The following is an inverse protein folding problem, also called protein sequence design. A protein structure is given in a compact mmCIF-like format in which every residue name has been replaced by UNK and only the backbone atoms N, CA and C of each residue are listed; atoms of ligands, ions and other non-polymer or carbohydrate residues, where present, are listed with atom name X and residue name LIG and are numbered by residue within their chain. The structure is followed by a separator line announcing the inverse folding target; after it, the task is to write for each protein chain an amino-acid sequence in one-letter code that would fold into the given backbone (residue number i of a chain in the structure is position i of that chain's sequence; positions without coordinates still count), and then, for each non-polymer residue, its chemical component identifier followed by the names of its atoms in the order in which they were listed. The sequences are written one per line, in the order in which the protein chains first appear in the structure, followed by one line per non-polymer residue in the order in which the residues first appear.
data_IF_970640374525
#
_entry.id   IF_970640374525
#
_cell.length_a   1.000
_cell.length_b   1.000
_cell.length_c   1.000
_cell.angle_alpha   90.00
_cell.angle_beta   90.00
_cell.angle_gamma   90.00
#
_symmetry.space_group_name_H-M   'P 1'
#
loop_
_entity.id
_entity.type
_entity.pdbx_description
1 polymer ?
#
# COMPACT_ATOMS: atom_id res chain seq x y z
N UNK A 1 1.89 -3.85 14.68
CA UNK A 1 1.40 -2.85 13.56
C UNK A 1 1.85 -2.74 12.02
N UNK A 2 2.37 -1.87 11.54
CA UNK A 2 3.50 -2.35 10.20
C UNK A 2 4.64 -2.61 11.02
N UNK A 3 4.62 -4.06 11.44
CA UNK A 3 5.49 -4.74 11.92
C UNK A 3 6.36 -4.79 10.76
N UNK A 4 6.26 -4.72 9.81
CA UNK A 4 7.22 -5.07 8.44
C UNK A 4 6.82 -4.16 7.56
N UNK A 5 6.92 -2.81 7.13
CA UNK A 5 7.07 -2.48 6.18
C UNK A 5 7.47 -4.00 5.04
N UNK A 6 6.97 -4.53 4.55
CA UNK A 6 7.94 -5.08 3.34
C UNK A 6 7.39 -4.60 2.24
N UNK A 7 8.42 -3.20 2.49
CA UNK A 7 8.79 -2.73 0.88
C UNK A 7 9.45 -4.02 -0.02
N UNK A 8 8.28 -5.34 -0.21
CA UNK A 8 8.83 -6.04 -0.93
C UNK A 8 9.58 -5.40 -2.37
N UNK A 9 10.32 -5.25 -2.22
CA UNK A 9 11.47 -4.40 -3.51
C UNK A 9 12.56 -5.47 -3.53
N UNK A 10 13.26 -5.57 -4.77
CA UNK A 10 14.16 -5.48 -5.54
C UNK A 10 15.58 -5.61 -4.61
N UNK A 11 15.32 -5.72 -2.93
CA UNK A 11 16.27 -4.83 -2.77
C UNK A 11 16.44 -4.51 -0.85
N UNK A 12 17.66 -4.55 -0.63
CA UNK A 12 18.13 -4.67 0.59
C UNK A 12 17.36 -4.31 1.74
N UNK A 13 18.27 -4.52 2.61
CA UNK A 13 16.94 -4.28 4.10
C UNK A 13 17.22 -2.58 4.24
N UNK A 14 15.85 -2.64 4.87
CA UNK A 14 15.68 -1.04 5.75
C UNK A 14 15.40 -1.44 6.85
N UNK A 15 15.46 -0.31 7.75
CA UNK A 15 14.86 -0.54 9.62
C UNK A 15 14.19 0.43 9.50
N UNK A 16 12.54 -0.15 9.70
CA UNK A 16 11.68 0.76 10.29
C UNK A 16 11.48 1.17 11.85
N UNK A 17 11.10 2.16 11.58
CA UNK A 17 10.81 2.30 13.37
C UNK A 17 9.65 1.87 13.95
N UNK A 18 9.11 1.07 14.92
CA UNK A 18 8.02 0.94 15.78
C UNK A 18 8.41 1.53 16.93
N UNK A 19 7.21 1.89 17.41
CA UNK A 19 7.06 2.93 18.98
C UNK A 19 8.64 3.87 18.96
N UNK A 20 8.97 4.04 18.16
CA UNK A 20 10.43 5.50 17.80
C UNK A 20 11.80 4.36 18.07
N UNK A 21 11.35 2.69 18.12
CA UNK A 21 12.99 2.17 17.94
C UNK A 21 12.86 1.05 16.42
N UNK A 22 14.23 1.36 16.12
CA UNK A 22 14.43 0.94 14.70
C UNK A 22 13.76 -0.80 15.06
N UNK A 23 13.01 -1.39 13.92
CA UNK A 23 12.36 -2.58 13.67
C UNK A 23 13.13 -2.83 12.39
N UNK A 24 13.50 -4.42 12.38
CA UNK A 24 14.42 -4.23 11.24
C UNK A 24 13.56 -4.50 10.66
N UNK A 25 13.67 -3.54 9.51
CA UNK A 25 13.31 -3.71 8.07
C UNK A 25 14.10 -4.90 7.13
N UNK A 26 13.42 -5.57 6.87
CA UNK A 26 14.44 -6.30 6.01
C UNK A 26 13.64 -6.24 4.59
N UNK A 27 14.85 -5.89 3.94
CA UNK A 27 14.50 -5.54 2.24
C UNK A 27 14.67 -7.35 2.06
N UNK A 28 13.78 -7.50 1.19
CA UNK A 28 13.55 -8.79 0.53
C UNK A 28 14.29 -8.46 -0.93
N UNK A 29 15.22 -9.01 -1.44
CA UNK A 29 14.96 -8.68 -2.63
C UNK A 29 14.57 -9.85 -3.78
N UNK A 30 13.98 -10.01 -4.42
CA UNK A 30 13.43 -10.95 -5.62
C UNK A 30 14.09 -10.78 -6.75
N UNK A 31 14.07 -12.09 -7.44
CA UNK A 31 14.85 -11.99 -8.69
C UNK A 31 13.67 -11.54 -9.74
N UNK A 32 12.43 -11.74 -9.06
CA UNK A 32 11.24 -11.72 -10.08
C UNK A 32 9.95 -10.99 -9.60
N UNK A 33 9.01 -10.43 -10.13
CA UNK A 33 7.91 -9.99 -9.39
C UNK A 33 7.28 -11.32 -8.57
N UNK A 34 7.27 -11.95 -9.39
CA UNK A 34 5.94 -13.80 -9.17
C UNK A 34 6.51 -13.96 -7.72
N UNK A 35 7.77 -13.96 -7.42
CA UNK A 35 8.95 -14.37 -6.19
C UNK A 35 8.10 -13.48 -5.21
N UNK A 36 8.57 -12.44 -5.38
CA UNK A 36 7.91 -11.08 -4.74
C UNK A 36 6.49 -11.25 -4.25
N UNK A 37 5.39 -11.31 -4.84
CA UNK A 37 3.93 -11.84 -4.64
C UNK A 37 3.51 -12.80 -3.60
N UNK A 38 4.45 -13.87 -4.54
CA UNK A 38 4.34 -15.15 -3.35
C UNK A 38 5.03 -15.43 -2.24
N UNK A 39 6.09 -14.29 -1.98
CA UNK A 39 6.47 -14.22 -0.68
C UNK A 39 5.68 -13.29 -0.13
N UNK A 40 5.02 -12.19 -0.23
CA UNK A 40 3.83 -11.53 -0.27
C UNK A 40 2.50 -11.95 0.36
N UNK A 41 2.10 -13.36 -0.57
CA UNK A 41 1.16 -13.90 -0.02
C UNK A 41 1.27 -14.94 1.42
N UNK A 42 2.34 -15.68 1.48
CA UNK A 42 2.65 -16.10 2.20
C UNK A 42 2.90 -15.56 3.88
N UNK A 43 3.52 -13.75 3.56
CA UNK A 43 3.40 -13.49 4.64
C UNK A 43 1.92 -12.87 5.06
N UNK A 44 1.22 -12.12 4.87
CA UNK A 44 -0.33 -12.62 4.52
C UNK A 44 -0.90 -13.37 5.12
N UNK A 45 -0.70 -15.09 4.77
CA UNK A 45 -1.25 -16.07 5.18
C UNK A 45 -0.65 -16.13 6.80
N UNK A 46 0.70 -16.11 6.99
CA UNK A 46 1.05 -16.82 8.71
C UNK A 46 1.14 -15.39 9.30
N UNK A 47 0.67 -14.34 8.76
CA UNK A 47 0.30 -13.16 10.03
C UNK A 47 -0.86 -12.98 10.45
N UNK A 48 -1.30 -13.40 9.54
CA UNK A 48 -3.29 -13.42 9.26
C UNK A 48 -4.09 -11.90 9.89
N UNK A 49 -3.77 -10.66 8.73
CA UNK A 49 -4.01 -9.64 9.63
C UNK A 49 -5.39 -9.22 9.57
N UNK A 50 -6.24 -8.82 10.33
CA UNK A 50 -7.65 -8.60 10.33
C UNK A 50 -7.89 -7.32 9.83
N UNK A 51 -6.53 -7.00 9.22
CA UNK A 51 -7.26 -5.37 8.04
C UNK A 51 -5.85 -5.11 7.52
N UNK A 52 -5.91 -4.29 6.06
CA UNK A 52 -5.06 -3.98 5.13
C UNK A 52 -5.39 -2.59 5.19
N UNK A 53 -4.46 -1.76 5.36
CA UNK A 53 -4.13 -0.07 5.61
C UNK A 53 -3.56 0.42 4.55
N UNK A 54 -4.41 0.97 3.97
CA UNK A 54 -3.71 2.05 2.18
C UNK A 54 -4.40 3.35 2.35
N UNK A 55 -3.98 4.52 1.61
CA UNK A 55 -3.96 5.72 1.56
C UNK A 55 -5.51 6.08 0.86
N UNK A 56 -5.23 4.87 -0.83
CA UNK A 56 -6.35 4.90 -1.25
C UNK A 56 -6.55 3.61 -2.05
N UNK A 57 -6.76 2.64 -0.70
CA UNK A 57 -7.07 0.84 -1.01
C UNK A 57 -7.55 0.67 -1.62
N UNK A 58 -9.10 0.80 -1.99
CA UNK A 58 -10.06 -0.12 -2.61
C UNK A 58 -10.08 1.33 -4.12
N UNK A 59 -9.79 2.37 -4.30
CA UNK A 59 -9.48 3.09 -5.80
C UNK A 59 -7.93 2.75 -6.34
N UNK A 60 -7.09 1.73 -5.62
CA UNK A 60 -5.71 2.05 -6.43
C UNK A 60 -5.30 1.13 -5.92
N UNK A 61 -4.60 0.56 -4.46
CA UNK A 61 -3.62 -0.38 -4.01
C UNK A 61 -4.28 -1.68 -4.42
N UNK A 62 -5.37 -2.11 -3.70
CA UNK A 62 -6.05 -3.38 -3.89
C UNK A 62 -6.10 -3.98 -5.21
N UNK A 63 -6.99 -2.65 -6.43
CA UNK A 63 -7.02 -3.38 -7.44
C UNK A 63 -5.79 -3.48 -8.41
N UNK A 64 -4.60 -3.18 -8.02
CA UNK A 64 -3.31 -3.12 -8.87
C UNK A 64 -2.87 -4.27 -8.16
N UNK A 65 -2.88 -4.73 -6.79
CA UNK A 65 -2.11 -5.59 -6.34
C UNK A 65 -2.99 -6.71 -7.06
N UNK A 66 -4.20 -6.88 -7.44
CA UNK A 66 -5.30 -7.97 -7.76
C UNK A 66 -5.20 -8.04 -9.00
N UNK A 67 -4.55 -7.15 -9.71
CA UNK A 67 -3.86 -6.97 -11.40
C UNK A 67 -2.79 -7.87 -11.68
N UNK A 68 -2.07 -7.27 -10.85
CA UNK A 68 -0.53 -8.13 -10.77
C UNK A 68 0.23 -9.64 -9.85
N UNK A 69 -1.17 -9.96 -9.19
CA UNK A 69 -0.97 -11.33 -8.91
C UNK A 69 -1.42 -12.36 -10.05
N UNK A 70 -2.92 -11.64 -10.75
CA UNK A 70 -3.60 -12.39 -11.93
C UNK A 70 -2.22 -12.66 -13.19
N UNK A 71 -1.90 -11.72 -13.19
CA UNK A 71 -0.61 -11.11 -14.50
C UNK A 71 0.61 -12.19 -13.98
N UNK A 72 0.85 -12.56 -13.06
CA UNK A 72 1.93 -13.62 -12.33
C UNK A 72 0.91 -14.72 -12.34
N UNK A 73 -0.04 -15.09 -12.45
CA UNK A 73 -0.48 -16.38 -12.61
C UNK A 73 -0.96 -17.32 -11.16
N UNK A 74 -0.70 -16.11 -9.91
CA UNK A 74 -1.18 -15.92 -8.87
C UNK A 74 -2.24 -15.99 -8.23
N UNK A 75 -3.32 -16.90 -7.45
CA UNK A 75 -4.25 -16.67 -6.96
C UNK A 75 -5.02 -15.63 -5.98
N UNK A 76 -5.72 -14.43 -6.45
CA UNK A 76 -5.76 -13.60 -5.84
C UNK A 76 -6.28 -13.87 -3.93
N UNK A 77 -6.92 -15.10 -4.14
CA UNK A 77 -7.73 -15.37 -2.73
C UNK A 77 -7.03 -15.83 -2.11
N UNK A 78 -5.96 -15.96 -2.07
CA UNK A 78 -4.84 -16.45 -1.11
C UNK A 78 -4.96 -14.86 -0.03
N UNK A 79 -5.30 -13.99 -0.70
CA UNK A 79 -5.04 -12.90 0.58
C UNK A 79 -6.28 -12.52 1.22
N UNK A 80 -7.36 -13.72 1.36
CA UNK A 80 -8.22 -13.72 2.04
C UNK A 80 -8.49 -15.54 2.57
N UNK A 81 -8.56 -15.32 4.05
CA UNK A 81 -8.43 -16.35 5.17
C UNK A 81 -9.82 -17.11 4.22
N UNK A 82 -10.85 -16.75 3.76
CA UNK A 82 -12.12 -17.78 3.34
C UNK A 82 -11.78 -18.10 1.63
N UNK A 83 -10.83 -17.51 1.23
CA UNK A 83 -10.16 -17.91 -0.44
C UNK A 83 -11.09 -16.94 -1.10
N UNK A 84 -11.88 -16.16 -0.84
CA UNK A 84 -13.05 -15.08 -1.64
C UNK A 84 -12.80 -13.85 -1.64
N UNK A 85 -12.39 -13.31 -2.43
CA UNK A 85 -11.84 -11.88 -2.88
C UNK A 85 -12.60 -11.28 -4.30
N UNK A 86 -13.31 -10.38 -3.78
CA UNK A 86 -14.87 -10.02 -5.07
C UNK A 86 -13.87 -9.85 -6.13
N UNK A 87 -14.55 -10.26 -7.36
CA UNK A 87 -14.39 -9.57 -9.05
C UNK A 87 -13.63 -10.73 -9.37
N UNK A 88 -12.91 -11.78 -8.43
CA UNK A 88 -12.28 -12.93 -9.06
C UNK A 88 -12.83 -14.11 -9.37
N UNK A 89 -12.81 -14.63 -10.34
CA UNK A 89 -13.09 -15.67 -10.89
C UNK A 89 -12.55 -16.79 -11.31
N UNK A 90 -13.20 -18.02 -12.03
CA UNK A 90 -12.20 -19.18 -12.14
C UNK A 90 -13.12 -19.79 -13.21
N UNK A 91 -12.54 -19.78 -14.64
CA UNK A 91 -13.45 -20.33 -15.57
C UNK A 91 -12.71 -20.91 -16.25
N UNK A 92 -11.60 -20.41 -17.11
CA UNK A 92 -10.42 -21.13 -17.82
C UNK A 92 -8.95 -20.71 -17.57
N UNK A 93 -8.84 -20.64 -16.20
CA UNK A 93 -7.81 -19.88 -14.96
C UNK A 93 -8.28 -18.61 -14.50
N UNK A 94 -6.88 -17.85 -13.76
CA UNK A 94 -7.75 -16.84 -13.15
C UNK A 94 -8.24 -15.70 -14.13
N UNK A 95 -9.40 -15.06 -13.41
CA UNK A 95 -10.02 -13.81 -14.02
C UNK A 95 -10.63 -12.85 -13.64
N UNK A 96 -10.19 -11.33 -13.68
CA UNK A 96 -10.48 -10.43 -13.06
C UNK A 96 -12.06 -10.00 -13.62
N UNK A 97 -12.78 -9.43 -12.81
CA UNK A 97 -13.85 -8.57 -13.27
C UNK A 97 -13.35 -7.33 -13.71
N UNK A 98 -14.21 -6.69 -14.45
CA UNK A 98 -14.21 -5.12 -14.88
C UNK A 98 -14.61 -4.62 -13.30
N UNK A 99 -14.85 -4.93 -12.65
CA UNK A 99 -15.33 -3.80 -11.21
C UNK A 99 -14.30 -4.24 -10.20
N UNK A 100 -12.86 -5.00 -10.38
CA UNK A 100 -12.01 -4.83 -9.56
C UNK A 100 -11.00 -3.67 -9.93
N UNK A 101 -11.19 -3.23 -11.35
CA UNK A 101 -10.70 -1.90 -11.53
C UNK A 101 -10.77 -0.81 -10.81
N UNK A 102 -11.57 -0.86 -9.73
CA UNK A 102 -12.32 0.49 -8.35
C UNK A 102 -13.46 -0.35 -7.64
N UNK A 103 -12.73 -0.70 -6.32
CA UNK A 103 -14.05 -0.71 -5.09
C UNK A 103 -14.35 0.60 -4.86
N UNK A 104 -15.77 0.49 -4.33
CA UNK A 104 -15.87 1.27 -3.62
C UNK A 104 -15.56 1.49 -2.05
N UNK A 105 -15.18 2.67 -1.41
CA UNK A 105 -14.70 2.79 -0.56
C UNK A 105 -15.24 1.85 0.90
N UNK A 106 -17.09 1.37 0.76
CA UNK A 106 -17.38 0.85 1.66
C UNK A 106 -17.23 -0.75 1.08
N UNK A 107 -16.99 -0.85 -0.08
CA UNK A 107 -17.20 -2.30 -0.32
C UNK A 107 -15.49 -3.30 0.33
N UNK A 108 -15.90 -3.81 1.41
CA UNK A 108 -14.76 -5.42 1.22
C UNK A 108 -14.28 -5.76 0.29
N UNK A 109 -13.25 -5.92 -0.49
CA UNK A 109 -12.86 -6.94 -1.17
C UNK A 109 -12.30 -8.05 -1.01
N UNK A 110 -11.76 -8.21 0.29
CA UNK A 110 -11.24 -8.96 0.57
C UNK A 110 -12.02 -10.04 2.01
N UNK A 111 -12.63 -11.19 1.56
CA UNK A 111 -13.74 -11.43 2.34
C UNK A 111 -12.80 -12.05 3.81
N UNK A 112 -12.79 -11.68 5.01
CA UNK A 112 -12.38 -11.82 6.32
C UNK A 112 -11.36 -10.89 6.85
N UNK A 113 -11.05 -9.43 5.47
CA UNK A 113 -10.31 -9.06 6.44
C UNK A 113 -10.81 -7.69 5.57
N UNK A 114 -10.73 -6.28 6.57
CA UNK A 114 -11.60 -4.90 6.36
C UNK A 114 -9.84 -4.66 5.95
N UNK A 115 -10.34 -3.77 4.16
CA UNK A 115 -10.12 -3.02 3.74
C UNK A 115 -10.21 -1.50 3.94
N UNK A 116 -9.35 -1.02 4.87
CA UNK A 116 -9.55 0.98 5.75
C UNK A 116 -8.70 1.66 4.55
N UNK A 117 -9.38 3.02 4.13
CA UNK A 117 -9.02 3.81 3.21
C UNK A 117 -8.62 4.36 3.92
N UNK A 118 -7.55 4.90 4.35
CA UNK A 118 -6.97 5.84 5.52
C UNK A 118 -7.72 7.60 5.03
N UNK A 119 -7.10 7.71 3.58
CA UNK A 119 -7.59 8.90 3.50
C UNK A 119 -9.32 9.82 3.47
N UNK A 120 -10.21 8.19 3.70
CA UNK A 120 -11.63 8.70 4.07
C UNK A 120 -11.77 8.65 5.81
N UNK A 121 -11.25 7.50 6.29
CA UNK A 121 -10.84 7.37 8.22
C UNK A 121 -10.56 8.86 7.98
N UNK A 122 -9.67 9.33 7.64
CA UNK A 122 -8.70 10.85 8.07
C UNK A 122 -10.12 11.79 8.07
N UNK A 123 -10.87 12.05 6.65
CA UNK A 123 -11.75 13.09 6.46
C UNK A 123 -13.00 12.93 7.62
N UNK A 124 -13.30 12.02 7.40
CA UNK A 124 -14.50 11.72 8.57
C UNK A 124 -14.39 12.00 10.14
N UNK A 125 -13.11 11.50 10.19
CA UNK A 125 -12.68 12.24 11.74
C UNK A 125 -12.40 13.63 11.48
N UNK A 126 -12.12 14.82 10.93
CA UNK A 126 -11.16 15.93 10.39
C UNK A 126 -12.45 16.26 10.34
N UNK A 127 -14.01 16.14 9.60
CA UNK A 127 -14.99 16.76 9.36
C UNK A 127 -15.98 16.37 11.28
N UNK A 128 -15.97 15.32 11.83
CA UNK A 128 -15.86 15.14 12.86
C UNK A 128 -15.71 15.89 14.19
N UNK A 129 -14.63 15.99 14.20
CA UNK A 129 -14.23 17.45 14.82
C UNK A 129 -14.04 18.86 14.42
N UNK A 130 -15.22 19.31 13.51
CA UNK A 130 -15.41 20.71 13.18
C UNK A 130 -14.51 21.65 12.69
N UNK A 131 -13.37 20.68 12.15
CA UNK A 131 -11.96 21.90 11.72
C UNK A 131 -12.22 22.63 10.17
N UNK A 132 -13.09 22.06 9.59
CA UNK A 132 -13.71 23.05 8.41
C UNK A 132 -13.18 21.81 7.21
N UNK A 133 -13.61 22.62 6.25
CA UNK A 133 -13.22 21.59 4.58
C UNK A 133 -12.01 21.14 4.41
N UNK A 134 -11.41 20.44 4.30
CA UNK A 134 -9.94 19.55 3.38
C UNK A 134 -9.60 20.65 1.69
N UNK A 135 -8.96 20.98 1.67
CA UNK A 135 -9.31 20.95 0.02
C UNK A 135 -8.30 20.24 -0.64
N UNK A 136 -8.01 19.02 0.04
CA UNK A 136 -7.42 18.02 -0.44
C UNK A 136 -7.18 16.78 0.26
N UNK A 137 -7.45 15.56 0.15
CA UNK A 137 -7.27 14.32 0.33
C UNK A 137 -5.83 13.89 0.00
N UNK A 138 -5.04 14.43 -0.63
CA UNK A 138 -3.57 13.96 -0.63
C UNK A 138 -2.61 13.64 -0.21
N UNK A 139 -2.37 12.39 -0.01
CA UNK A 139 -1.13 12.19 1.16
C UNK A 139 -0.09 13.12 1.54
N UNK A 140 0.28 14.05 0.59
CA UNK A 140 1.29 14.65 0.67
C UNK A 140 0.98 15.97 1.54
N UNK A 141 -0.44 16.32 0.88
CA UNK A 141 -1.53 17.63 2.07
C UNK A 141 -1.64 17.36 3.44
N UNK A 142 -2.23 16.48 3.60
CA UNK A 142 -2.45 15.87 4.93
C UNK A 142 -0.82 15.85 5.67
N UNK A 143 0.04 15.31 5.38
CA UNK A 143 0.97 15.06 6.28
C UNK A 143 1.83 16.50 6.59
N UNK A 144 1.91 17.63 5.46
CA UNK A 144 2.18 19.02 5.87
C UNK A 144 1.19 19.51 6.83
N UNK A 145 -0.59 19.29 6.21
CA UNK A 145 -1.12 19.60 7.19
C UNK A 145 -1.23 19.36 8.76
N UNK A 146 -0.93 18.05 9.40
CA UNK A 146 -0.88 17.66 10.50
C UNK A 146 0.24 16.92 11.24
N UNK A 147 1.67 17.02 10.55
CA UNK A 147 2.75 16.75 11.30
C UNK A 147 4.09 17.77 10.63
N UNK A 148 3.30 18.66 9.45
CA UNK A 148 4.30 19.92 9.03
C UNK A 148 4.99 19.30 8.11
N UNK A 149 5.12 17.88 7.48
CA UNK A 149 6.06 17.19 6.67
C UNK A 149 5.30 17.22 5.43
N UNK A 150 6.15 17.13 4.57
CA UNK A 150 5.99 16.39 3.21
C UNK A 150 6.56 15.18 2.42
N UNK A 151 6.54 14.43 1.33
CA UNK A 151 6.82 13.50 1.05
C UNK A 151 8.37 13.96 0.46
N UNK A 152 9.08 12.74 0.39
CA UNK A 152 10.00 13.58 -0.84
C UNK A 152 10.46 13.52 -1.90
N UNK A 153 11.06 14.62 -2.12
CA UNK A 153 11.19 15.00 -3.87
C UNK A 153 12.93 14.70 -4.14
N UNK A 154 12.79 13.76 -5.73
CA UNK A 154 14.01 13.75 -5.70
C UNK A 154 14.51 14.89 -6.59
N UNK A 155 15.88 15.22 -6.02
CA UNK A 155 16.68 16.48 -6.83
C UNK A 155 17.07 15.72 -8.06
N UNK A 156 16.99 14.65 -8.40
CA UNK A 156 17.49 14.35 -10.03
C UNK A 156 16.42 14.18 -10.91
N UNK A 157 14.93 14.02 -10.27
CA UNK A 157 14.13 13.92 -11.36
C UNK A 157 12.70 15.10 -10.78
N UNK A 158 13.21 15.89 -10.53
CA UNK A 158 12.12 16.77 -10.44
C UNK A 158 10.61 16.59 -10.49
N UNK A 159 10.08 16.57 -12.13
CA UNK A 159 8.86 15.69 -12.86
C UNK A 159 8.44 14.40 -12.09
N UNK A 160 7.39 14.34 -11.35
CA UNK A 160 6.89 12.98 -10.64
C UNK A 160 6.53 11.78 -11.61
N UNK A 161 6.17 12.06 -13.14
CA UNK A 161 6.13 11.03 -14.35
C UNK A 161 7.32 10.64 -14.74
N UNK A 162 8.62 11.23 -14.48
CA UNK A 162 9.71 11.39 -14.61
C UNK A 162 10.40 10.39 -14.33
N UNK A 163 10.17 10.87 -12.67
CA UNK A 163 10.71 10.08 -11.07
C UNK A 163 10.24 8.42 -11.44
N UNK A 164 8.18 7.96 -11.33
CA UNK A 164 8.14 6.94 -11.46
C UNK A 164 8.21 6.06 -13.16
N UNK A 165 8.47 6.51 -13.90
CA UNK A 165 9.32 5.89 -14.80
C UNK A 165 10.84 5.69 -15.12
N UNK A 166 11.64 6.21 -14.04
CA UNK A 166 12.96 6.04 -14.45
C UNK A 166 13.75 5.77 -13.00
N UNK A 167 13.29 6.23 -11.64
CA UNK A 167 14.26 6.57 -10.68
C UNK A 167 13.87 4.69 -10.18
N UNK A 168 13.42 3.39 -10.51
CA UNK A 168 13.03 3.06 -10.00
C UNK A 168 14.31 1.78 -10.70
N UNK A 169 15.26 2.34 -11.45
CA UNK A 169 16.50 1.46 -12.10
C UNK A 169 17.86 2.68 -12.17
N UNK A 170 17.51 3.78 -12.08
CA UNK A 170 18.44 4.97 -12.11
C UNK A 170 19.09 5.50 -10.68
N UNK A 171 18.12 5.26 -9.79
CA UNK A 171 18.00 6.10 -8.05
C UNK A 171 17.44 5.13 -7.58
N UNK A 172 17.51 3.93 -7.08
CA UNK A 172 16.71 3.09 -6.82
C UNK A 172 17.01 3.18 -5.32
N UNK A 173 17.55 3.58 -4.81
CA UNK A 173 17.31 4.12 -3.62
C UNK A 173 17.15 5.22 -2.92
N UNK A 174 16.49 6.67 -3.51
CA UNK A 174 16.14 7.21 -3.37
C UNK A 174 14.41 7.23 -3.83
N UNK A 175 14.22 6.10 -4.95
CA UNK A 175 12.84 5.39 -5.07
C UNK A 175 12.47 4.42 -4.07
N UNK A 176 13.28 3.85 -2.92
CA UNK A 176 13.06 3.19 -1.99
C UNK A 176 12.69 4.08 -1.17
N UNK A 177 13.14 4.83 -0.66
CA UNK A 177 13.06 6.11 0.63
C UNK A 177 11.56 6.92 0.33
N UNK A 178 11.67 7.56 -1.06
CA UNK A 178 10.35 7.42 -1.55
C UNK A 178 8.93 7.10 -0.88
N UNK A 179 8.98 5.46 -1.27
CA UNK A 179 8.22 4.60 -0.89
C UNK A 179 7.93 4.44 0.78
N UNK A 180 9.27 4.09 1.31
CA UNK A 180 9.31 4.10 2.92
C UNK A 180 8.69 5.34 3.23
N UNK A 181 8.72 7.03 3.23
CA UNK A 181 8.26 8.06 3.60
C UNK A 181 7.29 8.23 3.45
N UNK A 182 6.53 7.40 2.08
CA UNK A 182 4.92 7.65 1.92
C UNK A 182 4.16 6.77 3.18
N UNK A 183 5.21 5.72 3.57
CA UNK A 183 3.78 4.80 4.27
C UNK A 183 4.24 5.40 5.54
N UNK A 184 5.69 5.78 6.19
CA UNK A 184 6.16 6.47 7.71
C UNK A 184 4.55 7.52 7.77
N UNK A 185 4.66 8.46 6.92
CA UNK A 185 3.63 9.62 6.86
C UNK A 185 2.51 9.13 7.48
N UNK A 186 1.91 7.84 6.20
CA UNK A 186 0.37 7.43 6.56
C UNK A 186 0.37 6.84 8.38
N UNK A 187 1.26 6.09 9.10
CA UNK A 187 1.48 5.37 10.11
C UNK A 187 1.49 6.70 11.07
N UNK A 188 2.04 7.62 10.99
CA UNK A 188 2.18 8.94 11.76
C UNK A 188 1.05 9.63 12.07
N UNK A 189 0.59 9.73 10.46
CA UNK A 189 -1.09 10.61 10.90
C UNK A 189 -2.22 9.82 11.41
N UNK A 190 -2.31 8.60 11.32
CA UNK A 190 -3.23 7.47 12.36
C UNK A 190 -2.64 7.85 13.51
N UNK A 191 -1.64 7.78 14.20
CA UNK A 191 -1.49 8.17 15.39
C UNK A 191 -1.76 9.44 15.73
N UNK A 192 -1.77 10.54 15.21
CA UNK A 192 -2.53 12.16 15.57
C UNK A 192 -4.08 11.44 15.86
#
# INVERSE_FOLDING_TARGET
FLESYIIMWWSPTIETWFDGKPHGVYELYFESEKEMLESFLEKIGRRDPDMLISWFGSKFDIPKLLERLVANNLDPRELSPHKDVKGVYFSDGIKLSKYVKKYSPIEQPIRGRIVLNLDLAFERQWNDAQRGTLPSLALDYIAETVLGEKKLVSERFPDKNEFFARAWLEDTQNYLDYALKDVELMVRIDAE
#
